data_IF_437984193991
#
_entry.id   IF_437984193991
#
_cell.length_a   1.000
_cell.length_b   1.000
_cell.length_c   1.000
_cell.angle_alpha   90.00
_cell.angle_beta   90.00
_cell.angle_gamma   90.00
#
_symmetry.space_group_name_H-M   'P 1'
#
loop_
_entity.id
_entity.type
_entity.pdbx_description
1 polymer ?
#
# COMPACT_ATOMS: atom_id res chain seq x y z
N UNK A 1 -11.12 0.25 -24.11
CA UNK A 1 -10.33 0.99 -23.23
C UNK A 1 -11.10 0.95 -21.88
N UNK A 2 -10.69 1.54 -20.52
CA UNK A 2 -11.76 1.81 -19.66
C UNK A 2 -11.58 2.99 -19.36
N UNK A 3 -12.07 3.71 -19.16
CA UNK A 3 -12.57 5.84 -19.01
C UNK A 3 -10.74 6.26 -18.21
N UNK A 4 -9.93 6.71 -19.02
CA UNK A 4 -8.97 7.57 -18.17
C UNK A 4 -9.19 7.19 -16.71
N UNK A 5 -10.19 7.68 -16.29
CA UNK A 5 -10.86 8.05 -15.10
C UNK A 5 -11.22 7.38 -13.99
N UNK A 6 -11.62 6.25 -14.45
CA UNK A 6 -11.94 5.23 -14.28
C UNK A 6 -10.42 4.86 -13.28
N UNK A 7 -9.61 4.70 -14.31
CA UNK A 7 -8.11 4.20 -13.57
C UNK A 7 -7.34 5.30 -12.62
N UNK A 8 -7.81 6.67 -12.87
CA UNK A 8 -7.36 7.55 -12.19
C UNK A 8 -7.86 7.40 -10.25
N UNK A 9 -9.17 6.96 -10.47
CA UNK A 9 -9.93 7.22 -9.32
C UNK A 9 -9.47 5.62 -8.71
N UNK A 10 -9.38 4.71 -9.24
CA UNK A 10 -9.10 3.28 -8.93
C UNK A 10 -7.30 3.28 -7.87
N UNK A 11 -6.66 4.34 -8.75
CA UNK A 11 -5.31 4.38 -7.88
C UNK A 11 -5.54 5.49 -7.12
N UNK A 12 -6.27 6.75 -7.27
CA UNK A 12 -6.31 7.49 -5.94
C UNK A 12 -7.08 6.64 -4.83
N UNK A 13 -8.37 6.14 -5.09
CA UNK A 13 -8.88 5.31 -3.81
C UNK A 13 -7.86 4.29 -3.23
N UNK A 14 -7.00 3.64 -3.92
CA UNK A 14 -5.60 2.98 -3.40
C UNK A 14 -4.99 3.72 -2.19
N UNK A 15 -4.63 4.79 -3.01
CA UNK A 15 -3.80 5.59 -2.22
C UNK A 15 -4.52 6.32 -1.01
N UNK A 16 -5.72 6.47 -0.85
CA UNK A 16 -6.56 7.03 0.15
C UNK A 16 -6.67 6.17 1.19
N UNK A 17 -6.87 4.35 0.61
CA UNK A 17 -6.81 3.46 1.75
C UNK A 17 -5.75 3.28 2.88
N UNK A 18 -4.61 3.49 0.94
CA UNK A 18 -3.18 2.84 1.65
C UNK A 18 -2.77 4.38 2.89
N UNK A 19 -3.34 5.73 2.62
CA UNK A 19 -3.11 6.83 3.64
C UNK A 19 -3.79 6.35 5.30
N UNK A 20 -5.12 6.05 4.92
CA UNK A 20 -5.94 5.36 6.08
C UNK A 20 -5.15 4.88 6.61
N UNK A 21 -4.46 3.43 6.30
CA UNK A 21 -3.74 2.33 7.02
C UNK A 21 -2.30 2.69 7.56
N UNK A 22 -1.80 4.05 7.01
CA UNK A 22 -0.86 4.45 7.77
C UNK A 22 -0.79 5.15 9.33
N UNK A 23 -2.17 5.77 8.61
CA UNK A 23 -2.92 6.42 10.21
C UNK A 23 -3.12 5.58 11.54
N UNK A 24 -3.87 4.18 11.07
CA UNK A 24 -4.45 3.56 11.84
C UNK A 24 -3.93 2.10 12.01
N UNK A 25 -2.53 1.78 11.34
CA UNK A 25 -1.85 0.46 11.56
C UNK A 25 -0.62 0.55 11.85
N UNK A 26 0.27 0.10 12.90
CA UNK A 26 1.94 0.46 13.30
C UNK A 26 2.33 -0.52 12.20
N UNK A 27 3.33 0.51 11.89
CA UNK A 27 4.37 0.37 10.53
C UNK A 27 5.36 -0.85 11.21
N UNK A 28 5.66 -1.99 10.32
CA UNK A 28 6.69 -2.89 10.81
C UNK A 28 7.74 -2.78 10.76
N UNK A 29 8.36 -2.91 12.05
CA UNK A 29 9.64 -2.65 12.18
C UNK A 29 10.89 -3.82 12.15
N UNK A 30 11.12 -3.69 11.44
CA UNK A 30 12.83 -4.49 11.01
C UNK A 30 13.40 -4.74 12.16
N UNK A 31 14.05 -5.81 12.88
CA UNK A 31 15.37 -5.73 13.45
C UNK A 31 16.43 -5.41 13.27
N UNK A 32 16.91 -4.19 14.18
CA UNK A 32 17.97 -3.45 13.65
C UNK A 32 19.67 -4.23 12.42
N UNK A 33 19.39 -5.26 13.03
CA UNK A 33 20.87 -5.87 12.75
C UNK A 33 20.28 -6.16 11.10
N UNK A 34 19.49 -6.84 10.70
CA UNK A 34 18.47 -6.87 9.49
C UNK A 34 18.33 -5.56 8.54
N UNK A 35 18.60 -4.19 9.20
CA UNK A 35 18.06 -3.22 8.32
C UNK A 35 19.27 -2.98 8.06
N UNK A 36 20.18 -2.86 8.85
CA UNK A 36 21.46 -2.26 8.60
C UNK A 36 22.63 -3.38 7.57
N UNK A 37 22.05 -4.62 7.22
CA UNK A 37 22.64 -5.27 6.60
C UNK A 37 22.06 -4.88 5.25
N UNK A 38 20.55 -5.00 4.67
CA UNK A 38 19.76 -3.86 3.29
C UNK A 38 20.37 -2.68 3.51
N UNK A 39 20.53 -1.93 4.35
CA UNK A 39 20.94 -0.71 4.09
C UNK A 39 22.60 -0.67 3.14
N UNK A 40 23.41 -1.61 3.39
CA UNK A 40 24.67 -1.55 3.17
C UNK A 40 24.43 -2.40 1.96
N UNK A 41 23.97 -3.32 1.86
CA UNK A 41 23.36 -4.34 0.44
C UNK A 41 22.76 -3.26 -0.95
N UNK A 42 21.59 -2.29 0.17
CA UNK A 42 21.12 -1.63 -1.36
C UNK A 42 21.58 -0.17 -1.24
N UNK A 43 23.21 0.13 -0.83
CA UNK A 43 24.06 1.34 -0.83
C UNK A 43 22.95 2.46 -0.26
N UNK A 44 22.02 2.12 0.70
CA UNK A 44 21.48 3.42 1.17
C UNK A 44 22.09 4.06 1.90
N UNK A 45 21.81 5.71 2.32
CA UNK A 45 22.57 6.61 2.97
C UNK A 45 22.06 6.26 4.42
N UNK A 46 20.74 6.13 4.52
CA UNK A 46 20.46 6.28 5.72
C UNK A 46 19.09 4.91 6.18
N UNK A 47 19.19 4.52 7.57
CA UNK A 47 18.10 3.62 7.67
C UNK A 47 16.76 4.32 7.78
N UNK A 48 16.46 5.25 7.80
CA UNK A 48 15.54 6.37 7.86
C UNK A 48 15.48 6.30 6.26
N UNK A 49 15.85 6.43 6.07
CA UNK A 49 15.32 5.80 3.89
C UNK A 49 14.97 4.85 3.47
N UNK A 50 15.49 3.76 4.39
CA UNK A 50 14.69 1.95 4.14
C UNK A 50 13.66 2.18 4.48
N UNK A 51 13.28 2.83 5.67
CA UNK A 51 11.92 2.48 6.55
C UNK A 51 11.24 3.01 5.74
N UNK A 52 11.08 4.48 5.53
CA UNK A 52 10.06 5.42 4.24
C UNK A 52 9.87 4.41 3.63
N UNK A 53 10.92 3.82 2.40
CA UNK A 53 10.68 2.66 1.03
C UNK A 53 9.86 1.91 1.89
N UNK A 54 10.18 0.89 2.88
CA UNK A 54 9.54 0.15 3.25
C UNK A 54 8.15 0.05 3.92
N UNK A 55 8.08 1.40 4.05
CA UNK A 55 6.44 1.86 4.76
C UNK A 55 5.56 1.77 3.34
N UNK A 56 6.25 2.72 2.70
CA UNK A 56 5.58 3.41 1.33
C UNK A 56 4.77 1.56 0.38
N UNK A 57 5.97 0.88 0.51
CA UNK A 57 5.90 -0.46 -0.58
C UNK A 57 4.00 -0.81 0.43
N UNK A 58 4.98 -1.12 1.76
CA UNK A 58 3.67 -2.22 2.70
C UNK A 58 2.74 -0.92 2.55
N UNK A 59 2.37 -0.48 2.99
CA UNK A 59 1.29 0.31 3.40
C UNK A 59 0.62 0.76 1.99
N UNK A 60 1.28 1.22 0.53
CA UNK A 60 0.51 0.75 -0.66
C UNK A 60 0.14 -0.73 -1.20
N UNK A 61 0.93 -1.69 -0.48
CA UNK A 61 0.44 -3.06 -0.61
C UNK A 61 -0.95 -3.20 -0.29
N UNK A 62 -0.97 -2.55 1.31
CA UNK A 62 -2.35 -2.89 1.95
C UNK A 62 -3.20 -2.57 1.44
N UNK A 63 -2.95 -1.01 1.18
CA UNK A 63 -4.27 0.23 0.37
C UNK A 63 -4.91 -0.88 -0.90
N UNK A 64 -3.81 -1.34 -1.85
CA UNK A 64 -4.27 -2.55 -3.09
C UNK A 64 -4.78 -2.90 -2.55
N UNK A 65 -4.85 -4.50 -1.89
CA UNK A 65 -5.53 -5.35 -1.06
C UNK A 65 -6.66 -5.06 -0.69
N UNK A 66 -7.07 -3.87 0.13
CA UNK A 66 -8.03 -3.43 1.11
C UNK A 66 -8.86 -3.15 -0.72
N UNK A 67 -8.33 -2.05 -1.48
CA UNK A 67 -8.61 -1.78 -2.24
C UNK A 67 -9.84 -2.78 -3.52
N UNK A 68 -9.13 -3.96 -3.64
CA UNK A 68 -9.76 -5.09 -4.10
C UNK A 68 -10.51 -6.18 -3.39
N UNK A 69 -10.85 -6.18 -1.73
CA UNK A 69 -11.48 -6.66 -1.21
C UNK A 69 -12.69 -6.07 -1.12
N UNK A 70 -12.41 -4.89 -0.89
CA UNK A 70 -13.86 -4.00 -0.83
C UNK A 70 -14.68 -4.22 -2.21
N UNK A 71 -13.66 -3.72 -3.46
CA UNK A 71 -14.33 -4.19 -5.19
C UNK A 71 -14.52 -5.69 -5.41
N UNK A 72 -14.11 -6.37 -4.59
CA UNK A 72 -14.82 -7.66 -4.41
C UNK A 72 -15.91 -7.96 -3.64
N UNK A 73 -15.96 -7.32 -2.81
CA UNK A 73 -17.36 -7.75 -1.65
C UNK A 73 -18.30 -7.04 -2.51
N UNK A 74 -17.87 -5.67 -3.04
CA UNK A 74 -19.19 -4.33 -3.84
C UNK A 74 -19.68 -5.70 -5.04
N UNK A 75 -18.65 -6.12 -5.78
CA UNK A 75 -18.67 -6.95 -7.32
C UNK A 75 -19.61 -8.26 -6.80
N UNK A 76 -19.32 -8.94 -5.10
CA UNK A 76 -20.12 -9.92 -4.84
C UNK A 76 -21.58 -9.79 -4.29
N UNK A 77 -21.85 -8.72 -3.78
CA UNK A 77 -23.15 -8.25 -2.82
C UNK A 77 -23.87 -7.54 -3.64
N UNK A 78 -23.48 -6.17 -4.50
CA UNK A 78 -23.80 -5.37 -5.30
C UNK A 78 -24.12 -5.16 -6.66
N UNK A 79 -23.11 -6.34 -7.46
CA UNK A 79 -23.27 -6.42 -8.67
C UNK A 79 -24.58 -7.09 -9.30
N UNK A 80 -25.44 -7.86 -8.67
CA UNK A 80 -26.31 -8.67 -8.99
C UNK A 80 -27.57 -7.87 -9.40
N UNK A 81 -27.74 -7.32 -10.36
CA UNK A 81 -29.36 -7.41 -10.59
C UNK A 81 -29.59 -5.98 -10.41
N UNK A 82 -29.02 -4.73 -10.81
CA UNK A 82 -30.33 -3.97 -10.97
C UNK A 82 -30.04 -3.04 -12.70
#
# INVERSE_FOLDING_TARGET
>A
MKHPLETLLSAAGILLLALLSCLLLPAPSLGLTLAQKLVETFHMMDLNQLYTVLFCLWFLALGAIEYLVLRWVWRRWFSLER
#
